data_IF_236757996370
#
_entry.id   IF_236757996370
#
_cell.length_a   1.000
_cell.length_b   1.000
_cell.length_c   1.000
_cell.angle_alpha   90.00
_cell.angle_beta   90.00
_cell.angle_gamma   90.00
#
_symmetry.space_group_name_H-M   'P 1'
#
loop_
_entity.id
_entity.type
_entity.pdbx_description
1 polymer ?
#
# COMPACT_ATOMS: atom_id res chain seq x y z
N UNK A 1 -18.68 0.09 -11.60
CA UNK A 1 -18.36 -0.98 -12.32
C UNK A 1 -17.45 -1.82 -11.36
N UNK A 2 -17.71 -3.15 -10.99
CA UNK A 2 -17.31 -4.23 -9.75
C UNK A 2 -15.55 -4.35 -10.23
N UNK A 3 -14.69 -3.90 -9.64
CA UNK A 3 -13.51 -4.44 -9.92
C UNK A 3 -13.44 -5.61 -10.31
N UNK A 4 -12.46 -6.59 -11.65
CA UNK A 4 -12.69 -7.86 -11.13
C UNK A 4 -11.35 -8.38 -10.72
N UNK A 5 -11.67 -9.37 -9.76
CA UNK A 5 -10.96 -10.43 -8.42
C UNK A 5 -9.62 -10.22 -8.73
N UNK A 6 -8.68 -9.95 -8.02
CA UNK A 6 -7.33 -10.19 -8.14
C UNK A 6 -6.95 -11.18 -8.92
N UNK A 7 -5.81 -11.65 -9.84
CA UNK A 7 -5.94 -12.73 -10.51
C UNK A 7 -4.12 -12.90 -10.07
N UNK A 8 -3.37 -11.93 -10.29
CA UNK A 8 -1.54 -12.31 -10.36
C UNK A 8 -1.04 -11.39 -8.75
N UNK A 9 -0.46 -12.23 -8.05
CA UNK A 9 0.66 -12.25 -7.20
C UNK A 9 0.56 -10.09 -6.77
N UNK A 10 1.17 -9.57 -8.36
CA UNK A 10 1.11 -8.21 -8.45
C UNK A 10 -0.27 -7.51 -8.18
N UNK A 11 -1.39 -7.98 -8.63
CA UNK A 11 -2.27 -7.40 -8.32
C UNK A 11 -3.31 -7.79 -6.90
N UNK A 12 -2.85 -8.83 -6.47
CA UNK A 12 -2.95 -9.21 -5.11
C UNK A 12 -2.22 -7.99 -4.07
N UNK A 13 -0.94 -7.58 -4.57
CA UNK A 13 0.02 -6.97 -3.70
C UNK A 13 -0.48 -5.36 -3.88
N UNK A 14 -0.92 -4.72 -5.04
CA UNK A 14 -1.65 -3.57 -5.57
C UNK A 14 -2.84 -3.27 -4.83
N UNK A 15 -3.93 -4.54 -4.44
CA UNK A 15 -5.46 -4.50 -4.40
C UNK A 15 -4.93 -4.18 -2.58
N UNK A 16 -3.70 -5.22 -2.32
CA UNK A 16 -3.29 -4.29 -0.44
C UNK A 16 -2.77 -3.44 -0.09
N UNK A 17 -2.02 -2.71 -1.10
CA UNK A 17 -1.53 -1.52 -0.75
C UNK A 17 -2.55 -0.53 -1.18
N UNK A 18 -3.30 -0.31 -2.27
CA UNK A 18 -5.00 0.88 -2.53
C UNK A 18 -5.39 0.37 -0.59
N UNK A 19 -6.11 -0.93 -0.29
CA UNK A 19 -6.55 -0.66 1.07
C UNK A 19 -5.71 -0.21 2.05
N UNK A 20 -4.64 -0.11 2.22
CA UNK A 20 -3.77 0.34 3.60
C UNK A 20 -3.63 1.89 3.00
N UNK A 21 -4.07 2.42 2.30
CA UNK A 21 -3.78 3.80 1.59
C UNK A 21 -5.29 4.35 1.87
N UNK A 22 -6.30 3.84 1.60
CA UNK A 22 -7.80 4.48 1.67
C UNK A 22 -7.85 4.03 3.26
N UNK A 23 -7.30 3.06 4.04
CA UNK A 23 -7.68 3.38 5.13
C UNK A 23 -6.61 4.43 6.38
N UNK A 24 -5.64 4.84 5.17
CA UNK A 24 -4.56 6.11 6.27
C UNK A 24 -5.30 6.80 5.92
N UNK A 25 -6.50 7.37 4.45
CA UNK A 25 -6.71 8.64 4.01
C UNK A 25 -8.39 9.02 4.85
N UNK A 26 -8.89 7.65 5.30
CA UNK A 26 -10.09 8.16 6.22
C UNK A 26 -9.74 8.49 7.42
N UNK A 27 -8.25 8.00 8.27
CA UNK A 27 -8.13 8.16 9.06
C UNK A 27 -6.87 9.48 9.95
N UNK A 28 -6.55 9.71 8.51
CA UNK A 28 -5.46 11.13 8.51
C UNK A 28 -6.23 12.54 7.83
N UNK A 29 -5.86 13.74 8.42
CA UNK A 29 -6.39 15.05 7.89
C UNK A 29 -5.31 15.17 7.29
N UNK A 30 -4.52 14.23 6.40
CA UNK A 30 -3.53 15.06 5.05
C UNK A 30 -3.04 13.64 4.18
N UNK A 31 -3.89 13.98 2.82
CA UNK A 31 -3.70 12.96 2.10
C UNK A 31 -2.04 13.24 1.83
N UNK A 32 -1.64 11.57 1.30
CA UNK A 32 -0.40 11.70 0.84
C UNK A 32 -0.14 12.20 -0.69
N UNK A 33 0.84 12.74 -1.00
CA UNK A 33 1.11 13.79 -2.13
C UNK A 33 1.28 12.07 -2.98
N UNK A 34 0.73 12.70 -4.52
CA UNK A 34 0.68 10.88 -5.13
C UNK A 34 0.19 9.80 -4.95
N UNK A 35 -1.04 9.84 -4.57
CA UNK A 35 -1.48 8.70 -3.97
C UNK A 35 -1.85 7.22 -5.16
N UNK A 36 -1.01 7.47 -6.52
CA UNK A 36 -1.55 6.08 -6.90
C UNK A 36 0.32 5.56 -7.21
N UNK A 37 1.57 7.02 -6.89
CA UNK A 37 3.12 6.44 -6.85
C UNK A 37 3.05 5.85 -5.67
N UNK A 38 2.71 6.61 -4.75
CA UNK A 38 2.42 5.88 -3.34
C UNK A 38 2.19 4.34 -3.03
N UNK A 39 0.46 4.15 -3.91
CA UNK A 39 0.45 3.24 -4.06
C UNK A 39 1.29 1.73 -4.71
N UNK A 40 1.86 2.02 -5.90
CA UNK A 40 2.71 1.04 -6.54
C UNK A 40 4.10 0.98 -6.39
N UNK A 41 4.82 2.18 -4.99
CA UNK A 41 5.37 1.81 -4.58
C UNK A 41 5.56 1.30 -3.04
N UNK A 42 4.20 1.10 -2.40
CA UNK A 42 3.85 0.11 -1.15
C UNK A 42 3.72 -1.41 -2.46
N UNK A 43 3.12 -1.13 -3.14
CA UNK A 43 2.71 -2.50 -4.02
C UNK A 43 4.29 -3.47 -4.49
N UNK A 44 5.20 -2.74 -4.80
CA UNK A 44 6.57 -3.04 -4.85
C UNK A 44 6.65 -4.03 -3.81
N UNK A 45 6.96 -3.02 -2.54
CA UNK A 45 7.56 -3.75 -1.33
C UNK A 45 6.83 -5.10 -1.38
N UNK A 46 5.51 -4.77 -1.10
CA UNK A 46 4.71 -6.24 -0.94
C UNK A 46 4.98 -7.10 -1.67
N UNK A 47 4.94 -6.61 -2.86
CA UNK A 47 5.41 -7.89 -4.07
C UNK A 47 6.66 -8.19 -4.01
N UNK A 48 7.78 -7.37 -3.61
CA UNK A 48 9.16 -7.98 -3.17
C UNK A 48 9.08 -8.62 -2.44
N UNK A 49 8.52 -8.91 -1.35
CA UNK A 49 8.53 -9.02 -0.25
C UNK A 49 8.14 -10.85 -0.34
N UNK A 50 6.94 -10.69 -0.87
CA UNK A 50 6.14 -12.34 -1.85
C UNK A 50 6.64 -12.95 -2.20
N UNK A 51 7.52 -12.39 -3.46
CA UNK A 51 8.67 -12.87 -3.96
C UNK A 51 9.66 -13.50 -3.29
N UNK A 52 10.19 -13.04 -2.30
CA UNK A 52 11.52 -13.25 -1.40
C UNK A 52 10.94 -14.54 -0.83
N UNK A 53 9.83 -14.33 0.15
CA UNK A 53 8.76 -15.45 0.66
C UNK A 53 8.43 -16.96 0.06
N UNK A 54 8.09 -16.35 -1.39
CA UNK A 54 7.54 -17.89 -1.94
C UNK A 54 6.13 -17.84 -2.08
N UNK A 55 5.60 -16.46 -1.14
CA UNK A 55 4.61 -16.26 -1.49
C UNK A 55 3.84 -16.04 -2.40
N UNK A 56 2.23 -16.34 -3.12
CA UNK A 56 1.66 -15.81 -3.88
C UNK A 56 -0.03 -15.39 -3.63
N UNK A 57 -0.13 -14.47 -5.02
CA UNK A 57 -1.85 -14.43 -5.04
C UNK A 57 -2.55 -14.28 -3.38
N UNK A 58 -3.45 -14.56 -3.17
CA UNK A 58 -4.11 -14.16 -1.94
C UNK A 58 -2.70 -14.74 -0.77
N UNK A 59 -1.93 -15.36 -0.49
CA UNK A 59 -0.89 -15.41 0.40
C UNK A 59 -0.25 -14.07 1.23
N UNK A 60 0.03 -12.99 0.26
CA UNK A 60 0.42 -11.83 0.24
C UNK A 60 -0.25 -11.26 1.71
N UNK A 61 -1.23 -11.73 1.84
CA UNK A 61 -2.17 -10.98 3.14
C UNK A 61 -1.05 -11.54 4.45
N UNK A 62 -0.34 -12.80 4.62
CA UNK A 62 0.24 -12.48 5.51
C UNK A 62 1.90 -11.71 5.35
N UNK A 63 1.90 -11.14 5.05
CA UNK A 63 3.09 -10.40 5.19
C UNK A 63 3.24 -9.41 6.42
N UNK A 64 4.22 -9.03 7.29
CA UNK A 64 4.46 -8.45 8.05
C UNK A 64 4.39 -6.95 7.44
N UNK A 65 3.68 -6.10 8.14
CA UNK A 65 3.66 -4.18 7.95
C UNK A 65 4.59 -3.92 7.99
N UNK A 66 5.42 -4.16 9.47
CA UNK A 66 6.18 -4.24 10.22
C UNK A 66 7.27 -5.04 10.87
N UNK A 67 8.16 -5.61 11.07
CA UNK A 67 8.39 -6.66 12.16
C UNK A 67 9.57 -6.50 13.25
N UNK A 68 10.15 -6.93 14.12
CA UNK A 68 11.20 -6.71 15.07
C UNK A 68 12.71 -6.75 14.29
N UNK A 69 13.48 -6.01 14.79
CA UNK A 69 14.72 -6.15 14.42
C UNK A 69 15.62 -7.97 13.96
N UNK A 70 15.89 -7.79 12.55
CA UNK A 70 16.09 -8.85 11.96
C UNK A 70 15.03 -10.12 10.81
N UNK A 71 13.77 -9.23 11.04
CA UNK A 71 12.68 -9.65 10.15
C UNK A 71 12.39 -9.27 8.69
N UNK A 72 12.15 -9.65 7.94
CA UNK A 72 11.53 -8.93 6.55
C UNK A 72 10.28 -8.75 6.83
N UNK A 73 10.19 -7.22 6.22
CA UNK A 73 8.41 -6.82 6.48
C UNK A 73 8.55 -5.50 5.39
N UNK A 74 7.31 -5.38 5.21
CA UNK A 74 6.93 -3.88 3.82
C UNK A 74 7.90 -2.98 4.31
N UNK A 75 7.78 -2.13 5.91
CA UNK A 75 8.71 -1.15 5.88
C UNK A 75 9.98 -1.57 5.73
N UNK A 76 10.69 -2.78 5.83
CA UNK A 76 11.81 -2.78 5.83
C UNK A 76 12.52 -3.34 4.46
N UNK A 77 11.83 -3.60 3.39
CA UNK A 77 11.57 -3.20 2.18
C UNK A 77 11.60 -2.05 1.41
N UNK A 78 10.78 -1.32 1.96
CA UNK A 78 10.67 0.24 1.64
C UNK A 78 12.02 0.91 2.17
N UNK A 79 12.53 0.48 3.27
CA UNK A 79 13.63 1.39 3.44
C UNK A 79 14.96 0.96 3.22
N UNK A 80 14.98 -0.40 2.98
CA UNK A 80 16.42 -0.67 2.60
C UNK A 80 16.57 -1.47 1.06
N UNK A 81 15.76 -1.65 0.18
CA UNK A 81 15.60 -2.38 -1.00
C UNK A 81 14.41 -1.88 -1.67
N UNK A 82 14.02 -0.36 -1.72
CA UNK A 82 13.15 -0.12 -2.42
C UNK A 82 13.25 -0.02 -3.96
N UNK A 83 14.19 0.10 -4.10
CA UNK A 83 14.76 0.64 -5.47
C UNK A 83 14.56 -1.05 -6.13
N UNK A 84 15.34 -2.35 -5.52
CA UNK A 84 15.35 -3.23 -6.35
C UNK A 84 13.79 -4.23 -6.24
N UNK A 85 13.07 -3.78 -5.20
CA UNK A 85 11.12 -3.84 -5.17
C UNK A 85 10.61 -3.13 -6.64
N UNK A 86 11.46 -1.99 -7.12
CA UNK A 86 10.45 -1.27 -8.22
C UNK A 86 11.28 -2.01 -9.35
N UNK A 87 12.59 -2.50 -9.36
CA UNK A 87 13.24 -3.00 -10.67
C UNK A 87 12.31 -4.70 -11.25
N UNK A 88 11.81 -4.96 -10.14
CA UNK A 88 11.51 -6.21 -9.87
C UNK A 88 9.83 -6.50 -10.29
N UNK A 89 9.11 -5.46 -9.78
CA UNK A 89 7.92 -5.13 -10.49
C UNK A 89 7.73 -5.64 -12.10
N UNK A 90 6.55 -5.88 -11.94
CA UNK A 90 5.80 -6.04 -13.63
C UNK A 90 5.95 -4.74 -13.94
N UNK A 91 6.61 -4.94 -15.44
CA UNK A 91 6.91 -3.61 -16.33
C UNK A 91 5.44 -3.41 -17.31
N UNK A 92 4.64 -4.76 -17.54
CA UNK A 92 3.34 -4.76 -18.42
C UNK A 92 2.29 -5.07 -17.68
N UNK A 93 2.09 -4.21 -16.31
CA UNK A 93 0.72 -4.64 -15.55
C UNK A 93 -0.01 -3.03 -15.13
N UNK A 94 -0.63 -3.06 -14.17
CA UNK A 94 -1.57 -1.92 -13.57
C UNK A 94 -0.57 -1.37 -12.90
N UNK A 95 -0.55 0.11 -12.96
CA UNK A 95 0.40 0.68 -12.31
C UNK A 95 2.27 0.94 -12.90
N UNK A 96 2.01 0.65 -14.19
CA UNK A 96 3.61 0.57 -14.93
C UNK A 96 3.61 1.82 -14.94
N UNK A 97 2.87 2.97 -15.41
CA UNK A 97 2.98 3.95 -16.01
C UNK A 97 3.76 4.86 -14.26
N UNK A 98 3.32 4.40 -13.38
CA UNK A 98 3.62 5.27 -11.85
C UNK A 98 4.74 4.13 -11.45
N UNK A 99 5.39 3.26 -11.92
CA UNK A 99 6.39 2.35 -11.75
C UNK A 99 7.78 3.26 -12.38
N UNK A 100 7.78 3.50 -13.84
CA UNK A 100 8.52 4.09 -14.49
C UNK A 100 8.79 5.54 -14.19
N UNK A 101 7.45 6.41 -14.14
CA UNK A 101 7.86 7.47 -12.76
C UNK A 101 8.56 7.92 -11.81
N UNK A 102 8.37 6.66 -11.00
CA UNK A 102 9.06 5.97 -9.64
C UNK A 102 10.42 6.15 -9.81
N UNK A 103 10.71 5.32 -11.09
CA UNK A 103 12.46 4.58 -11.16
C UNK A 103 12.56 5.71 -11.98
N UNK A 104 12.13 6.55 -12.59
CA UNK A 104 13.06 8.17 -13.56
C UNK A 104 13.43 9.08 -12.11
N UNK A 105 12.47 8.95 -11.56
CA UNK A 105 12.60 9.66 -10.17
C UNK A 105 13.48 9.38 -9.06
N UNK A 106 14.41 8.19 -9.28
CA UNK A 106 14.47 7.31 -8.19
C UNK A 106 16.22 8.53 -7.75
N UNK A 107 16.44 9.26 -6.18
CA UNK A 107 17.78 9.73 -5.97
C UNK A 107 17.00 11.27 -6.22
N UNK A 108 15.97 11.58 -6.16
CA UNK A 108 15.15 13.06 -6.16
C UNK A 108 14.59 13.44 -4.98
N UNK A 109 14.24 14.41 -4.70
CA UNK A 109 13.21 14.65 -3.51
C UNK A 109 11.73 14.44 -3.68
N UNK A 110 11.12 14.43 -4.84
CA UNK A 110 10.48 13.66 -5.19
C UNK A 110 9.74 12.67 -4.84
N UNK A 111 10.62 11.24 -5.61
CA UNK A 111 10.38 10.06 -5.02
C UNK A 111 11.32 10.28 -3.42
N UNK A 112 11.92 10.85 -2.67
CA UNK A 112 11.91 10.45 -1.08
C UNK A 112 10.59 11.14 -0.81
N UNK A 113 9.91 12.44 -1.63
CA UNK A 113 8.50 12.36 -0.81
C UNK A 113 7.44 11.60 -1.02
N UNK A 114 7.34 10.63 -1.92
CA UNK A 114 6.60 9.46 -2.04
C UNK A 114 7.08 8.30 -1.41
N UNK A 115 8.24 7.83 -0.98
CA UNK A 115 8.62 7.47 -0.43
C UNK A 115 8.21 7.45 1.48
N UNK A 116 8.64 8.50 1.37
CA UNK A 116 8.09 9.28 2.84
C UNK A 116 6.44 9.39 3.05
N UNK A 117 6.03 9.46 1.92
CA UNK A 117 4.16 8.85 2.27
C UNK A 117 3.64 7.36 2.25
N UNK A 118 4.77 6.67 1.50
CA UNK A 118 4.66 4.98 1.63
C UNK A 118 4.56 4.64 3.43
N UNK A 119 5.85 5.05 3.75
CA UNK A 119 6.02 4.65 5.55
C UNK A 119 5.93 5.27 6.35
N UNK A 120 4.63 6.88 5.95
CA UNK A 120 4.11 7.27 7.00
C UNK A 120 2.46 6.62 6.92
N UNK A 121 1.93 5.82 5.87
CA UNK A 121 0.91 4.96 5.86
C UNK A 121 1.32 3.94 6.30
N UNK A 122 2.32 2.98 6.39
CA UNK A 122 2.88 1.93 7.21
C UNK A 122 2.83 2.38 8.64
N UNK A 123 3.03 3.01 9.25
CA UNK A 123 3.36 3.70 10.58
C UNK A 123 2.05 3.87 10.87
N UNK A 124 1.45 4.45 10.70
CA UNK A 124 0.11 4.37 11.06
C UNK A 124 -0.67 3.30 10.78
N UNK A 125 -0.88 2.52 10.36
CA UNK A 125 -1.48 0.96 10.40
C UNK A 125 -0.22 0.45 11.91
N UNK A 126 0.75 0.35 12.00
CA UNK A 126 1.35 -0.16 13.04
C UNK A 126 0.98 1.12 14.16
N UNK A 127 1.16 1.71 14.57
CA UNK A 127 0.45 2.80 15.26
C UNK A 127 -0.83 2.62 16.05
N UNK A 128 -1.57 2.18 15.26
CA UNK A 128 -3.26 2.04 15.55
C UNK A 128 -3.10 0.56 16.01
N UNK A 129 -2.45 -0.71 15.23
CA UNK A 129 -2.50 -2.16 15.87
C UNK A 129 -1.64 -2.19 17.24
N UNK A 130 -0.93 -1.46 17.13
CA UNK A 130 -0.16 -1.40 18.67
C UNK A 130 -1.00 -0.22 20.03
N UNK A 131 -2.07 0.43 19.28
CA UNK A 131 -2.78 0.50 20.45
C UNK A 131 -3.57 -0.38 20.92
N UNK A 132 -3.79 -1.46 19.88
CA UNK A 132 -4.88 -2.42 20.19
C UNK A 132 -4.09 -3.76 20.66
N UNK A 133 -2.44 -4.12 21.15
CA UNK A 133 -1.62 -4.82 21.59
C UNK A 133 -1.68 -6.04 20.27
N UNK A 134 -1.41 -5.15 19.25
CA UNK A 134 -0.31 -5.93 18.46
C UNK A 134 0.61 -5.32 17.13
N UNK A 135 1.67 -5.19 17.46
CA UNK A 135 2.44 -4.78 17.06
C UNK A 135 3.14 -5.03 15.56
N UNK A 136 3.08 -5.74 15.42
CA UNK A 136 3.19 -6.43 14.10
C UNK A 136 2.05 -7.02 13.58
N UNK A 137 1.38 -6.26 12.80
CA UNK A 137 0.46 -6.80 12.28
C UNK A 137 0.85 -6.99 10.55
N UNK A 138 -0.04 -7.67 9.98
CA UNK A 138 0.06 -8.15 9.34
C UNK A 138 -1.47 -7.65 8.51
N UNK A 139 -0.69 -7.67 6.75
CA UNK A 139 -1.88 -6.88 6.17
C UNK A 139 -3.38 -7.73 6.66
N UNK A 140 -3.35 -9.18 6.79
CA UNK A 140 -4.76 -9.96 7.05
C UNK A 140 -5.44 -9.29 8.40
N UNK A 141 -4.29 -8.80 9.48
CA UNK A 141 -4.95 -8.47 10.17
C UNK A 141 -5.58 -6.84 10.48
N UNK A 142 -5.30 -6.26 9.43
CA UNK A 142 -5.75 -5.06 9.12
C UNK A 142 -6.94 -5.23 8.27
N UNK A 143 -7.70 -6.30 7.76
CA UNK A 143 -8.71 -6.15 6.36
C UNK A 143 -9.68 -5.57 6.68
N UNK A 144 -10.42 -5.96 8.40
CA UNK A 144 -11.62 -5.46 8.68
C UNK A 144 -11.57 -4.28 9.09
N UNK A 145 -10.48 -3.36 9.37
CA UNK A 145 -10.25 -1.87 9.31
C UNK A 145 -10.29 -1.24 8.02
N UNK A 146 -9.31 -1.99 7.19
CA UNK A 146 -9.46 -1.48 5.51
C UNK A 146 -10.84 -1.47 5.31
N UNK A 147 -11.24 -2.68 5.15
CA UNK A 147 -13.21 -2.72 4.97
C UNK A 147 -13.64 -1.89 5.44
N UNK A 148 -13.72 -1.34 6.39
CA UNK A 148 -14.54 -0.24 7.46
C UNK A 148 -14.53 1.50 6.71
N UNK A 149 -12.98 1.50 6.69
CA UNK A 149 -12.43 2.33 5.62
C UNK A 149 -13.00 3.10 4.34
N UNK A 150 -12.86 2.13 3.77
CA UNK A 150 -13.12 1.59 2.16
C UNK A 150 -14.84 1.73 2.22
N UNK A 151 -15.69 1.11 3.33
CA UNK A 151 -17.25 1.36 3.02
C UNK A 151 -17.57 2.83 3.24
N UNK A 152 -16.96 3.70 4.43
CA UNK A 152 -17.05 4.88 4.72
C UNK A 152 -16.66 5.85 3.68
N UNK A 153 -15.69 5.96 3.12
CA UNK A 153 -15.20 6.03 1.26
C UNK A 153 -16.28 6.28 0.38
N UNK A 154 -16.88 5.30 0.04
CA UNK A 154 -17.94 5.08 -0.63
C UNK A 154 -19.02 5.91 -0.26
N UNK A 155 -19.73 5.89 0.90
CA UNK A 155 -20.73 6.65 1.48
C UNK A 155 -20.10 8.38 1.24
N UNK A 156 -19.16 8.73 1.48
CA UNK A 156 -18.54 9.92 1.50
C UNK A 156 -18.86 10.06 0.01
N UNK A 157 -18.58 9.52 -0.93
CA UNK A 157 -18.56 9.57 -2.39
C UNK A 157 -19.54 9.63 -2.98
N UNK A 158 -20.64 8.70 -2.55
CA UNK A 158 -22.26 8.59 -2.89
C UNK A 158 -23.00 9.85 -2.58
N UNK A 159 -22.63 10.33 -1.62
CA UNK A 159 -22.48 11.85 -0.62
C UNK A 159 -22.66 13.18 -1.34
N UNK A 160 -21.72 13.02 -2.01
CA UNK A 160 -20.78 14.09 -2.89
C UNK A 160 -21.60 14.44 -4.26
N UNK A 161 -21.81 13.05 -5.38
CA UNK A 161 -22.71 12.73 -6.26
C UNK A 161 -24.18 13.66 -6.24
N UNK A 162 -24.57 13.25 -4.42
CA UNK A 162 -25.95 13.88 -4.00
C UNK A 162 -25.70 15.39 -4.43
N UNK A 163 -24.73 15.96 -4.10
CA UNK A 163 -25.00 17.36 -3.33
C UNK A 163 -24.30 18.72 -4.68
N UNK A 164 -24.08 18.39 -5.84
CA UNK A 164 -24.07 19.02 -6.76
C UNK A 164 -25.36 18.94 -7.62
N UNK A 165 -26.24 20.38 -7.20
CA UNK A 165 -27.14 20.79 -8.51
C UNK A 165 -26.51 21.40 -9.71
N UNK A 166 -27.23 21.19 -10.75
CA UNK A 166 -26.91 21.88 -11.63
C UNK A 166 -27.48 23.29 -11.80
#
# INVERSE_FOLDING_TARGET
MTALPPRTTWEYSLSAAEELVTWHLAHSQEPPPDGRETTVLLAAAVHALAAGAGLSGPQVASLLLAAPAGQDSVLNTLQGHVLSALQDSPADALGSSEREQLLAAYGTGEFTAVQEAAQRVLHHHVQDADGHGQPHPTIRDRAHSMADARHQQLLKDLARVQVEPW
#
